data_IF_023299044580
#
_entry.id   IF_023299044580
#
_cell.length_a   1.000
_cell.length_b   1.000
_cell.length_c   1.000
_cell.angle_alpha   90.00
_cell.angle_beta   90.00
_cell.angle_gamma   90.00
#
_symmetry.space_group_name_H-M   'P 1'
#
loop_
_entity.id
_entity.type
_entity.pdbx_description
1 polymer ?
#
# COMPACT_ATOMS: atom_id res chain seq x y z
N UNK A 1 7.11 -0.99 -10.74
CA UNK A 1 6.15 0.00 -11.02
C UNK A 1 6.59 1.45 -11.80
N UNK A 2 7.61 1.97 -11.71
CA UNK A 2 8.30 2.84 -12.27
C UNK A 2 9.60 3.11 -12.55
N UNK A 3 10.48 3.77 -13.35
CA UNK A 3 11.43 4.24 -13.35
C UNK A 3 12.07 5.06 -11.80
N UNK A 4 13.36 5.07 -11.35
CA UNK A 4 13.74 5.81 -10.31
C UNK A 4 14.53 5.12 -9.65
N UNK A 5 14.37 5.90 -8.60
CA UNK A 5 16.06 5.55 -7.12
C UNK A 5 14.96 4.98 -6.16
N UNK A 6 15.61 3.78 -5.68
CA UNK A 6 15.34 3.37 -4.41
C UNK A 6 15.33 4.31 -2.96
N UNK A 7 14.63 5.08 -2.42
CA UNK A 7 14.92 5.90 -1.16
C UNK A 7 15.00 5.41 0.16
N UNK A 8 14.16 4.65 0.11
CA UNK A 8 13.63 3.46 1.15
C UNK A 8 12.94 2.70 1.63
N UNK A 9 13.45 1.57 2.15
CA UNK A 9 12.75 0.46 2.20
C UNK A 9 12.63 -0.37 3.50
N UNK A 10 11.43 -1.08 4.16
CA UNK A 10 11.51 -1.86 5.36
C UNK A 10 10.23 -2.51 5.80
N UNK A 11 10.15 -2.81 7.23
CA UNK A 11 9.00 -2.93 7.84
C UNK A 11 8.49 -1.49 8.56
N UNK A 12 6.78 -1.77 8.28
CA UNK A 12 6.38 -0.76 9.13
C UNK A 12 6.50 -1.23 10.53
N UNK A 13 6.76 -0.60 11.63
CA UNK A 13 6.94 -0.79 13.03
C UNK A 13 6.30 0.38 13.54
N UNK A 14 5.09 -0.27 14.44
CA UNK A 14 4.68 1.25 15.63
C UNK A 14 4.20 2.20 15.18
N UNK A 15 3.20 1.52 13.67
CA UNK A 15 2.70 2.62 12.73
C UNK A 15 3.99 3.83 12.09
N UNK A 16 5.16 3.76 12.10
CA UNK A 16 5.91 4.21 11.27
C UNK A 16 6.61 3.34 9.82
N UNK A 17 7.02 4.82 9.08
CA UNK A 17 7.95 4.20 8.18
C UNK A 17 9.32 5.01 8.23
N UNK A 18 10.39 4.71 7.44
CA UNK A 18 11.20 5.59 7.29
C UNK A 18 11.78 6.12 5.70
N UNK A 19 11.77 7.52 6.01
CA UNK A 19 12.43 8.56 4.92
C UNK A 19 13.92 8.06 4.80
N UNK A 20 14.78 8.81 3.64
CA UNK A 20 15.85 8.75 3.10
C UNK A 20 16.49 9.01 5.00
N UNK A 21 17.43 8.44 5.35
CA UNK A 21 18.08 8.45 5.79
C UNK A 21 17.92 8.18 7.46
N UNK A 22 16.55 7.69 7.72
CA UNK A 22 16.37 7.04 8.76
C UNK A 22 15.15 8.36 9.70
N UNK A 23 15.35 9.31 8.96
CA UNK A 23 13.54 9.92 9.37
C UNK A 23 12.41 8.88 9.72
N UNK A 24 11.75 8.94 10.28
CA UNK A 24 10.63 8.16 10.51
C UNK A 24 9.74 8.90 10.31
N UNK A 25 8.44 8.47 10.06
CA UNK A 25 6.66 9.19 9.66
C UNK A 25 5.89 8.30 9.56
N UNK A 26 4.58 8.83 9.80
CA UNK A 26 3.43 8.30 10.20
C UNK A 26 2.65 7.81 9.13
N UNK A 27 1.81 6.14 9.28
CA UNK A 27 1.53 5.42 8.47
C UNK A 27 0.10 6.03 8.54
N UNK A 28 -0.22 6.46 9.20
CA UNK A 28 -2.21 6.71 9.73
C UNK A 28 -1.99 8.41 8.63
N UNK A 29 -1.13 9.21 9.38
CA UNK A 29 -0.96 10.43 8.70
C UNK A 29 -0.65 10.33 6.97
N UNK A 30 0.30 9.47 6.11
CA UNK A 30 0.64 9.25 4.96
C UNK A 30 -0.76 8.16 4.63
N UNK A 31 -1.40 7.80 5.20
CA UNK A 31 -2.75 6.75 4.56
C UNK A 31 -4.21 7.95 4.70
N UNK A 32 -4.01 8.88 5.58
CA UNK A 32 -4.84 9.83 6.09
C UNK A 32 -6.14 9.03 6.72
N UNK A 33 -6.17 7.66 7.43
CA UNK A 33 -6.56 6.67 8.44
C UNK A 33 -6.03 5.77 9.11
N UNK A 34 -6.34 6.26 10.18
CA UNK A 34 -5.70 4.90 10.92
C UNK A 34 -6.37 3.51 11.01
N UNK A 35 -7.57 2.99 10.01
CA UNK A 35 -8.05 2.02 9.77
C UNK A 35 -7.40 1.00 8.39
N UNK A 36 -7.15 2.21 7.87
CA UNK A 36 -6.17 1.69 6.68
C UNK A 36 -4.73 1.44 6.98
N UNK A 37 -3.99 1.97 8.01
CA UNK A 37 -2.98 2.27 8.84
C UNK A 37 -2.84 0.88 9.12
N UNK A 38 -3.67 0.38 10.09
CA UNK A 38 -3.56 -0.86 10.76
C UNK A 38 -3.57 -1.77 10.10
N UNK A 39 -3.93 -2.20 8.62
CA UNK A 39 -3.63 -3.20 7.78
C UNK A 39 -2.26 -3.09 7.35
N UNK A 40 -1.54 -2.52 7.56
CA UNK A 40 -0.18 -2.92 7.07
C UNK A 40 0.75 -2.76 7.90
N UNK A 41 0.45 -2.21 9.10
CA UNK A 41 1.49 -2.75 10.27
C UNK A 41 2.04 -4.14 10.39
N UNK A 42 3.37 -4.07 10.74
CA UNK A 42 4.12 -4.84 10.52
C UNK A 42 4.43 -5.75 8.75
N UNK A 43 3.70 -5.01 7.61
CA UNK A 43 3.89 -5.07 6.64
C UNK A 43 5.08 -4.33 5.85
N UNK A 44 5.75 -4.67 4.75
CA UNK A 44 6.48 -4.22 4.17
C UNK A 44 6.25 -2.57 2.95
N UNK A 45 7.22 -1.58 3.35
CA UNK A 45 6.95 -0.38 2.06
C UNK A 45 8.47 -0.38 1.70
N UNK A 46 8.13 -0.03 0.33
CA UNK A 46 9.27 0.54 -0.19
C UNK A 46 8.95 1.97 -0.96
N UNK A 47 9.57 2.93 -0.93
CA UNK A 47 9.47 4.24 -1.43
C UNK A 47 10.96 4.26 -2.82
N UNK A 48 10.21 4.81 -3.37
CA UNK A 48 10.77 5.12 -5.02
C UNK A 48 10.61 6.79 -5.41
N UNK A 49 11.93 7.50 -5.66
CA UNK A 49 11.68 8.39 -5.83
C UNK A 49 12.19 8.61 -7.41
N UNK A 50 11.31 9.52 -7.94
CA UNK A 50 11.20 9.42 -9.88
C UNK A 50 12.08 10.87 -9.93
N UNK A 51 13.27 10.99 -10.15
CA UNK A 51 13.87 12.43 -11.06
C UNK A 51 13.71 12.91 -12.12
N UNK A 52 13.70 14.60 -11.95
CA UNK A 52 12.97 14.95 -13.53
C UNK A 52 13.29 14.33 -14.88
N UNK A 53 14.26 13.41 -15.33
CA UNK A 53 14.76 12.62 -16.17
C UNK A 53 13.97 11.19 -16.41
N UNK A 54 13.55 11.23 -15.59
CA UNK A 54 13.10 9.64 -15.29
C UNK A 54 12.04 9.43 -16.17
N UNK A 55 11.09 8.36 -16.36
CA UNK A 55 9.83 8.08 -17.20
C UNK A 55 8.67 8.15 -15.89
N UNK A 56 7.82 9.00 -16.48
CA UNK A 56 6.63 9.69 -15.17
C UNK A 56 5.35 8.89 -14.95
N UNK A 57 5.32 7.49 -15.77
CA UNK A 57 3.96 6.88 -15.87
C UNK A 57 4.45 5.87 -14.45
N UNK A 58 3.13 5.75 -14.05
CA UNK A 58 3.00 4.82 -12.88
C UNK A 58 2.42 3.36 -13.34
N UNK A 59 3.24 2.17 -13.02
CA UNK A 59 2.47 0.81 -13.61
C UNK A 59 2.10 -0.10 -12.30
N UNK A 60 0.46 -0.89 -12.31
CA UNK A 60 0.14 -1.58 -11.62
C UNK A 60 1.60 -2.71 -11.15
N UNK A 61 1.69 -3.32 -10.42
CA UNK A 61 3.70 -4.21 -9.65
C UNK A 61 2.47 -5.43 -9.82
N UNK A 62 1.29 -5.73 -9.20
CA UNK A 62 0.81 -6.77 -9.34
C UNK A 62 -0.75 -6.52 -10.26
N UNK A 63 -1.27 -7.96 -11.09
CA UNK A 63 -2.69 -7.50 -10.89
C UNK A 63 -3.39 -7.75 -10.01
N UNK A 64 -4.65 -7.27 -10.14
CA UNK A 64 -5.52 -6.89 -9.05
C UNK A 64 -6.89 -6.03 -9.23
N UNK A 65 -7.75 -5.41 -8.34
CA UNK A 65 -8.66 -5.01 -8.06
C UNK A 65 -9.01 -3.76 -7.52
N UNK A 66 -9.09 -2.60 -7.87
CA UNK A 66 -9.18 -1.74 -7.54
C UNK A 66 -10.40 -1.34 -7.07
N UNK A 67 -10.84 -1.23 -5.87
CA UNK A 67 -12.03 -1.18 -5.26
C UNK A 67 -12.00 0.47 -4.95
N UNK A 68 -10.78 0.91 -4.07
CA UNK A 68 -10.74 2.66 -3.44
C UNK A 68 -9.46 3.34 -3.92
N UNK A 69 -9.95 4.33 -4.29
CA UNK A 69 -9.09 5.37 -3.94
C UNK A 69 -8.84 6.77 -3.35
N UNK A 70 -8.13 7.22 -3.02
CA UNK A 70 -8.29 8.75 -2.32
C UNK A 70 -6.93 9.84 -2.93
N UNK A 71 -7.77 11.11 -2.68
CA UNK A 71 -7.19 12.18 -3.05
C UNK A 71 -6.87 12.66 -1.65
N UNK A 72 -5.71 13.04 -1.07
CA UNK A 72 -5.40 13.81 0.48
C UNK A 72 -4.82 15.04 -0.36
N UNK A 73 -5.29 16.48 0.23
CA UNK A 73 -4.86 17.57 0.02
C UNK A 73 -3.70 17.71 0.45
N UNK A 74 -2.12 18.72 0.36
CA UNK A 74 -1.18 18.90 1.18
C UNK A 74 -0.63 20.06 0.39
N UNK A 75 0.92 20.30 0.95
CA UNK A 75 1.62 21.17 0.24
C UNK A 75 2.38 20.14 -0.93
N UNK A 76 2.95 21.08 -1.61
CA UNK A 76 3.91 20.46 -2.64
C UNK A 76 5.30 21.02 -2.33
N UNK A 77 5.70 20.73 -1.18
CA UNK A 77 7.02 20.42 -1.17
C UNK A 77 8.16 19.74 -1.80
N UNK A 78 9.24 20.23 -2.19
CA UNK A 78 9.90 19.35 -3.15
C UNK A 78 10.63 17.82 -2.58
N UNK A 79 10.95 16.99 -4.03
CA UNK A 79 11.05 16.15 -2.72
C UNK A 79 12.59 15.00 -3.45
N UNK A 80 13.21 15.87 -3.89
CA UNK A 80 14.76 15.62 -3.78
C UNK A 80 15.27 15.21 -2.88
N UNK A 81 16.86 13.95 -2.88
CA UNK A 81 16.61 13.61 -1.64
C UNK A 81 17.13 14.80 -0.63
N UNK A 82 18.33 15.83 -0.74
CA UNK A 82 18.28 16.52 0.07
C UNK A 82 17.26 17.16 1.11
N UNK A 83 16.16 17.50 0.11
CA UNK A 83 14.97 18.02 0.69
C UNK A 83 14.01 16.40 1.56
N UNK A 84 13.94 15.49 1.07
CA UNK A 84 13.76 14.59 1.80
C UNK A 84 13.98 14.67 3.18
N UNK A 85 15.77 14.44 2.87
CA UNK A 85 16.52 14.12 4.46
C UNK A 85 16.46 15.15 5.32
N UNK A 86 15.65 16.19 5.05
CA UNK A 86 15.88 17.78 6.47
C UNK A 86 15.06 18.30 6.61
N UNK A 87 13.43 17.82 5.69
CA UNK A 87 12.00 18.40 6.14
C UNK A 87 11.16 16.57 6.49
N UNK A 88 10.77 16.94 7.70
CA UNK A 88 9.99 15.82 8.75
C UNK A 88 8.39 15.73 7.88
N UNK A 89 8.28 14.39 8.02
CA UNK A 89 6.52 14.10 7.41
C UNK A 89 6.59 14.79 6.19
N UNK A 90 7.68 15.00 5.37
CA UNK A 90 7.29 15.43 3.80
C UNK A 90 6.34 14.20 2.79
N UNK A 91 6.27 13.19 3.06
CA UNK A 91 5.49 12.66 1.88
C UNK A 91 4.07 12.51 3.32
N UNK A 92 4.08 12.53 4.18
CA UNK A 92 2.87 12.82 5.14
C UNK A 92 2.15 14.20 5.26
N UNK A 93 2.82 15.32 4.54
CA UNK A 93 2.47 16.90 4.36
C UNK A 93 2.08 17.19 2.91
N UNK A 94 2.78 15.93 1.90
CA UNK A 94 2.45 16.56 0.74
C UNK A 94 1.04 16.14 0.56
N UNK A 95 0.59 16.61 -0.50
CA UNK A 95 -0.54 16.83 -1.45
C UNK A 95 0.07 14.98 -2.58
N UNK A 96 -1.47 14.16 -2.20
CA UNK A 96 -0.89 12.85 -2.48
C UNK A 96 -2.29 12.03 -3.01
N UNK A 97 -2.40 11.03 -3.86
CA UNK A 97 -3.28 10.00 -4.18
C UNK A 97 -2.71 8.65 -3.75
N UNK A 98 -3.78 8.32 -3.36
CA UNK A 98 -3.27 6.61 -2.98
C UNK A 98 -4.30 5.82 -3.85
N UNK A 99 -4.24 4.46 -4.53
CA UNK A 99 -4.46 3.69 -5.03
C UNK A 99 -4.36 2.77 -4.15
N UNK A 100 -5.55 2.00 -3.56
CA UNK A 100 -5.63 0.49 -2.90
C UNK A 100 -5.98 -0.83 -4.14
N UNK A 101 -5.25 -1.91 -4.45
CA UNK A 101 -5.40 -2.88 -4.65
C UNK A 101 -5.77 -3.89 -4.64
N UNK A 102 -6.70 -5.01 -4.14
CA UNK A 102 -6.91 -6.02 -3.44
C UNK A 102 -6.29 -7.31 -5.04
N UNK A 103 -5.66 -7.55 -4.15
CA UNK A 103 -4.61 -8.67 -5.12
C UNK A 103 -5.18 -10.12 -4.81
N UNK A 104 -4.79 -11.21 -5.85
CA UNK A 104 -5.28 -12.83 -5.43
C UNK A 104 -3.27 -13.03 -4.95
N UNK A 105 -2.39 -12.35 -5.06
CA UNK A 105 -1.23 -12.56 -5.16
C UNK A 105 -0.18 -12.20 -3.61
N UNK A 106 -0.82 -10.78 -3.00
CA UNK A 106 0.00 -10.48 -2.45
C UNK A 106 -0.99 -9.08 -1.84
N UNK A 107 -2.21 -9.98 -0.86
CA UNK A 107 -3.22 -9.51 -0.26
C UNK A 107 -3.43 -7.92 -0.73
N UNK A 108 -4.23 -7.37 -0.04
CA UNK A 108 -4.43 -5.75 -0.25
C UNK A 108 -3.16 -4.96 -0.57
N UNK A 109 -2.52 -4.06 -1.61
CA UNK A 109 -1.92 -3.22 -1.41
C UNK A 109 -2.02 -1.85 -1.30
N UNK A 110 -1.22 -0.99 -0.95
CA UNK A 110 -1.59 0.85 -1.45
C UNK A 110 -0.34 1.27 -2.24
N UNK A 111 -0.54 2.07 -3.13
CA UNK A 111 0.37 2.36 -4.26
C UNK A 111 -0.12 4.53 -3.73
N UNK A 112 0.47 4.39 -3.32
CA UNK A 112 0.62 6.21 -2.70
C UNK A 112 1.76 6.94 -3.46
N UNK A 113 0.97 7.63 -3.99
CA UNK A 113 1.36 8.66 -5.72
C UNK A 113 1.74 10.17 -4.71
N UNK A 114 3.04 10.50 -4.50
CA UNK A 114 3.29 12.17 -3.76
C UNK A 114 3.84 12.82 -4.73
N UNK A 115 2.98 14.44 -4.54
CA UNK A 115 3.02 14.99 -5.44
C UNK A 115 4.38 16.21 -4.82
N UNK A 116 4.65 16.96 -5.62
CA UNK A 116 5.93 18.02 -5.21
C UNK A 116 5.69 19.14 -5.89
N UNK A 117 7.05 20.36 -5.45
CA UNK A 117 7.14 21.75 -5.98
C UNK A 117 6.98 21.51 -7.36
N UNK A 118 6.32 22.18 -8.42
CA UNK A 118 6.51 22.23 -9.99
C UNK A 118 5.40 21.06 -10.68
N UNK A 119 4.71 20.22 -9.57
CA UNK A 119 4.61 18.33 -9.96
C UNK A 119 3.53 18.31 -8.94
N UNK A 120 2.37 18.98 -9.26
CA UNK A 120 1.52 18.93 -8.22
C UNK A 120 0.31 17.55 -8.78
N UNK A 121 0.19 17.67 -10.25
CA UNK A 121 -1.06 16.63 -10.74
C UNK A 121 -0.36 15.48 -11.33
N UNK A 122 -1.12 14.82 -10.47
CA UNK A 122 -1.22 13.36 -10.86
C UNK A 122 -2.35 12.81 -11.04
N UNK A 123 -2.50 11.78 -12.04
CA UNK A 123 -3.94 11.34 -12.79
C UNK A 123 -3.60 10.08 -12.77
N UNK A 124 -5.46 9.41 -12.93
CA UNK A 124 -5.05 7.77 -13.22
C UNK A 124 -5.71 7.31 -14.16
N UNK A 125 -4.90 6.54 -15.19
CA UNK A 125 -5.38 5.86 -16.00
C UNK A 125 -7.17 5.11 -16.03
N UNK A 126 -7.00 4.03 -14.92
CA UNK A 126 -8.30 3.69 -14.53
C UNK A 126 -9.64 4.49 -14.34
N UNK A 127 -9.06 5.39 -14.17
CA UNK A 127 -10.45 6.97 -13.55
C UNK A 127 -9.60 8.20 -14.21
N UNK A 128 -10.05 8.75 -15.48
CA UNK A 128 -9.56 9.95 -16.13
C UNK A 128 -10.14 11.50 -15.04
N UNK A 129 -10.95 10.62 -14.56
CA UNK A 129 -12.12 12.17 -13.81
C UNK A 129 -11.33 12.21 -12.18
N UNK A 130 -10.73 11.90 -11.57
CA UNK A 130 -9.81 12.33 -10.66
C UNK A 130 -8.38 12.76 -10.64
N UNK A 131 -8.09 13.40 -10.12
CA UNK A 131 -6.68 14.36 -9.93
C UNK A 131 -6.24 14.98 -9.52
N UNK A 132 -4.66 15.27 -8.99
CA UNK A 132 -4.73 16.47 -7.67
C UNK A 132 -4.54 17.43 -7.92
N UNK A 133 -3.91 18.38 -7.20
CA UNK A 133 -3.77 19.86 -7.29
C UNK A 133 -4.80 21.22 -8.21
N UNK A 134 -6.09 20.83 -7.38
CA UNK A 134 -7.43 21.30 -7.30
C UNK A 134 -7.33 22.27 -6.26
N UNK A 135 -7.87 23.38 -6.67
CA UNK A 135 -7.86 25.17 -5.67
C UNK A 135 -8.75 24.46 -4.38
N UNK A 136 -8.49 24.43 -3.54
CA UNK A 136 -9.60 24.50 -2.27
C UNK A 136 -9.59 22.98 -1.83
N UNK A 137 -8.86 22.01 -2.51
CA UNK A 137 -8.83 20.67 -2.29
C UNK A 137 -9.45 19.90 -0.75
N UNK A 138 -10.17 19.41 -0.77
CA UNK A 138 -10.69 18.37 0.63
C UNK A 138 -10.19 16.84 0.30
N UNK A 139 -10.31 16.11 1.59
CA UNK A 139 -9.82 14.70 1.40
C UNK A 139 -11.40 13.80 0.31
N UNK A 140 -11.09 13.37 -0.81
CA UNK A 140 -11.84 12.87 -1.47
C UNK A 140 -11.96 11.08 -1.87
N UNK A 141 -12.58 10.17 -0.84
CA UNK A 141 -12.84 9.10 -0.95
C UNK A 141 -13.52 8.51 -2.14
N UNK A 142 -12.97 7.65 -3.06
CA UNK A 142 -13.55 6.84 -4.22
C UNK A 142 -14.05 5.33 -4.09
N UNK A 143 -15.08 4.65 -4.19
CA UNK A 143 -15.64 3.68 -3.98
C UNK A 143 -15.59 3.33 -5.70
N UNK A 144 -15.37 2.34 -6.11
CA UNK A 144 -16.00 1.77 -7.63
C UNK A 144 -16.96 0.49 -7.03
N UNK A 145 -17.54 0.60 -7.93
CA UNK A 145 -18.65 -0.67 -7.87
C UNK A 145 -19.11 -0.57 -9.39
N UNK A 146 -18.99 -1.65 -10.52
CA UNK A 146 -17.73 -2.41 -9.86
C UNK A 146 -16.20 -1.83 -10.15
N UNK A 147 -15.62 -2.76 -9.35
CA UNK A 147 -14.12 -2.93 -9.32
C UNK A 147 -13.45 -2.21 -10.27
N UNK A 148 -12.42 -1.67 -10.38
CA UNK A 148 -11.40 -1.25 -11.94
C UNK A 148 -10.80 -2.51 -11.80
N UNK A 149 -10.48 -3.13 -12.73
CA UNK A 149 -9.42 -4.40 -12.68
C UNK A 149 -8.56 -4.02 -13.36
N UNK A 150 -6.75 -4.01 -12.65
CA UNK A 150 -6.14 -4.14 -13.47
C UNK A 150 -4.51 -5.23 -13.63
N UNK A 151 -3.86 -5.60 -14.72
CA UNK A 151 -3.14 -6.14 -15.07
C UNK A 151 -2.19 -5.95 -14.94
N UNK A 152 -0.96 -6.75 -14.38
CA UNK A 152 0.21 -6.53 -13.63
C UNK A 152 1.17 -5.87 -15.12
N UNK A 153 1.54 -4.58 -14.82
CA UNK A 153 2.09 -3.87 -15.61
C UNK A 153 1.54 -3.08 -16.57
N UNK A 154 -0.11 -3.04 -16.10
CA UNK A 154 -0.90 -2.13 -16.68
C UNK A 154 -0.45 -0.41 -16.13
N UNK A 155 -0.78 0.80 -16.83
CA UNK A 155 -0.59 1.85 -16.27
C UNK A 155 -1.54 2.32 -15.21
N UNK A 156 -1.21 2.69 -14.12
CA UNK A 156 -2.07 2.97 -12.98
C UNK A 156 -2.11 4.63 -12.93
N UNK A 157 -1.36 5.54 -13.24
CA UNK A 157 -1.33 7.08 -13.48
C UNK A 157 -0.23 7.64 -14.17
N UNK A 158 -0.02 8.91 -13.67
CA UNK A 158 1.37 9.81 -14.65
C UNK A 158 0.98 10.57 -13.66
N UNK A 159 2.33 11.16 -13.27
CA UNK A 159 3.16 11.98 -12.94
C UNK A 159 3.21 13.26 -13.96
N UNK A 160 2.66 14.53 -13.60
CA UNK A 160 3.18 15.33 -14.94
C UNK A 160 4.66 16.01 -15.09
N UNK A 161 5.12 15.91 -13.83
CA UNK A 161 6.50 16.05 -14.40
C UNK A 161 7.74 15.86 -12.63
N UNK A 162 8.12 14.62 -12.28
CA UNK A 162 8.75 14.33 -11.21
C UNK A 162 8.31 14.48 -9.69
N UNK A 163 8.61 12.84 -8.51
CA UNK A 163 7.71 12.88 -7.71
C UNK A 163 8.11 11.92 -6.68
N UNK A 164 7.16 11.03 -6.07
CA UNK A 164 7.88 9.95 -4.99
C UNK A 164 6.71 9.10 -5.40
N UNK A 165 7.16 7.60 -5.16
CA UNK A 165 5.90 6.66 -5.21
C UNK A 165 6.21 5.53 -3.54
N UNK A 166 5.09 5.88 -2.81
CA UNK A 166 5.28 4.45 -2.16
C UNK A 166 4.40 3.45 -2.12
N UNK A 167 4.87 2.26 -2.05
CA UNK A 167 4.22 1.09 -2.21
C UNK A 167 4.21 0.11 -0.89
N UNK A 168 3.06 -0.24 -0.40
CA UNK A 168 2.92 -0.77 0.66
C UNK A 168 2.02 -2.09 0.56
N UNK A 169 2.79 -2.98 1.29
CA UNK A 169 2.07 -4.85 1.02
C UNK A 169 1.70 -5.00 2.60
N UNK A 170 0.71 -5.73 2.74
CA UNK A 170 0.29 -6.41 3.91
C UNK A 170 1.21 -7.29 4.32
N UNK A 171 1.15 -7.43 6.27
CA UNK A 171 1.88 -8.81 6.62
C UNK A 171 2.26 -9.85 5.64
N UNK A 172 3.27 -9.96 5.91
CA UNK A 172 3.73 -11.71 5.18
C UNK A 172 3.71 -11.77 3.47
N UNK A 173 2.58 -10.63 2.83
CA UNK A 173 2.51 -10.91 1.42
C UNK A 173 3.97 -11.39 1.01
N UNK A 174 4.92 -9.88 0.67
CA UNK A 174 6.04 -10.12 -0.06
C UNK A 174 7.37 -9.96 1.20
N UNK A 175 8.35 -10.55 0.16
CA UNK A 175 10.03 -10.63 1.01
C UNK A 175 10.52 -9.11 -0.25
N UNK A 176 11.07 -8.01 0.27
CA UNK A 176 11.41 -7.27 -0.53
C UNK A 176 12.77 -8.04 -1.00
N UNK A 177 13.29 -7.68 -2.46
CA UNK A 177 14.54 -7.67 -2.70
C UNK A 177 15.29 -6.78 -3.15
N UNK A 178 15.87 -6.04 -2.26
CA UNK A 178 16.94 -4.90 -2.40
C UNK A 178 18.07 -5.08 -4.07
N UNK A 179 17.63 -4.00 -4.25
CA UNK A 179 18.15 -3.75 -5.82
C UNK A 179 20.33 -3.37 -5.77
N UNK A 180 20.92 -4.15 -6.41
CA UNK A 180 22.68 -4.08 -5.98
C UNK A 180 23.14 -2.84 -6.69
N UNK A 181 22.04 -1.93 -7.07
CA UNK A 181 22.22 -0.16 -7.22
C UNK A 181 20.98 0.33 -7.54
N UNK A 182 20.95 1.70 -6.67
CA UNK A 182 19.88 2.20 -5.83
C UNK A 182 18.67 2.33 -7.21
N UNK A 183 19.61 2.65 -8.49
CA UNK A 183 18.56 2.70 -9.91
C UNK A 183 17.45 1.98 -9.86
N UNK A 184 16.59 1.76 -10.21
CA UNK A 184 15.07 0.57 -10.70
C UNK A 184 14.69 1.34 -11.91
N UNK A 185 14.39 -0.03 -12.62
CA UNK A 185 13.59 0.41 -13.99
C UNK A 185 11.96 0.21 -13.98
N UNK A 186 11.26 0.59 -14.37
CA UNK A 186 10.10 -0.06 -14.84
C UNK A 186 9.91 -1.63 -15.09
N UNK A 187 9.53 -2.64 -14.86
CA UNK A 187 10.03 -4.38 -15.07
C UNK A 187 10.57 -4.84 -14.26
N UNK A 188 11.62 -4.12 -13.16
CA UNK A 188 12.38 -4.94 -12.88
C UNK A 188 11.68 -5.37 -11.28
N UNK A 189 12.09 -6.65 -10.94
CA UNK A 189 11.56 -6.93 -9.51
C UNK A 189 12.06 -6.52 -8.49
N UNK A 190 11.06 -5.98 -7.39
CA UNK A 190 11.55 -5.23 -6.22
C UNK A 190 10.90 -5.99 -5.00
N UNK A 191 10.28 -7.01 -4.95
CA UNK A 191 9.48 -7.79 -3.97
C UNK A 191 9.63 -9.59 -4.70
N UNK A 192 9.59 -10.39 -4.26
CA UNK A 192 9.36 -11.83 -4.51
C UNK A 192 7.35 -12.01 -3.43
N UNK A 193 6.91 -12.31 -3.78
CA UNK A 193 5.65 -12.89 -3.68
C UNK A 193 6.06 -14.19 -2.01
N UNK A 194 5.93 -13.67 -0.65
CA UNK A 194 5.42 -14.80 -0.27
C UNK A 194 4.32 -15.80 -0.66
N UNK A 195 5.07 -16.92 -1.01
CA UNK A 195 3.41 -17.84 -1.20
C UNK A 195 2.34 -17.93 -0.17
N UNK A 196 1.49 -17.71 0.15
CA UNK A 196 0.71 -18.16 1.43
C UNK A 196 0.76 -19.88 1.85
N UNK A 197 1.11 -20.27 2.96
CA UNK A 197 1.12 -21.52 3.89
C UNK A 197 -0.61 -22.27 3.38
N UNK A 198 -0.74 -22.98 2.95
CA UNK A 198 -1.78 -23.71 2.38
C UNK A 198 -2.75 -23.37 3.31
N UNK A 199 -3.58 -22.85 3.32
CA UNK A 199 -4.76 -22.86 4.55
C UNK A 199 -4.70 -24.19 4.92
N UNK A 200 -4.89 -24.32 5.63
CA UNK A 200 -5.18 -25.93 6.72
C UNK A 200 -6.59 -25.64 6.65
N UNK A 201 -7.06 -26.12 5.89
CA UNK A 201 -8.37 -26.20 6.00
C UNK A 201 -8.35 -27.34 7.13
N UNK A 202 -9.35 -27.44 8.23
CA UNK A 202 -9.72 -27.36 9.12
C UNK A 202 -9.77 -28.83 9.15
N UNK A 203 -8.91 -29.34 9.53
CA UNK A 203 -9.56 -31.25 10.15
C UNK A 203 -10.89 -30.72 10.81
N UNK A 204 -12.23 -31.05 10.06
CA UNK A 204 -13.17 -31.69 10.83
C UNK A 204 -12.73 -32.43 12.21
N UNK A 205 -13.41 -31.46 13.48
CA UNK A 205 -13.06 -32.53 14.85
C UNK A 205 -13.63 -33.43 14.98
N UNK A 206 -13.08 -34.53 15.02
CA UNK A 206 -13.65 -36.02 15.66
C UNK A 206 -14.97 -35.91 16.62
N UNK A 207 -16.61 -36.18 15.61
CA UNK A 207 -17.81 -36.08 16.05
C UNK A 207 -16.97 -37.29 17.24
N UNK A 208 -18.03 -36.34 18.57
CA UNK A 208 -17.92 -36.73 20.24
C UNK A 208 -18.77 -38.00 19.83
N UNK A 209 -18.72 -38.84 20.04
CA UNK A 209 -19.23 -40.36 20.37
C UNK A 209 -20.40 -40.12 22.16
N UNK A 210 -22.14 -40.00 21.19
CA UNK A 210 -22.73 -39.70 22.66
C UNK A 210 -22.65 -41.34 23.00
N UNK A 211 -22.28 -41.14 24.67
CA UNK A 211 -22.61 -42.33 25.84
C UNK A 211 -24.11 -42.33 25.63
N UNK A 212 -24.20 -43.56 26.01
CA UNK A 212 -25.71 -43.47 26.82
C UNK A 212 -26.06 -43.09 27.87
N UNK A 213 -27.19 -42.86 27.56
CA UNK A 213 -28.31 -42.53 28.99
C UNK A 213 -28.30 -42.86 29.79
N UNK A 214 -28.15 -42.67 30.94
CA UNK A 214 -28.50 -43.54 32.58
C UNK A 214 -29.95 -43.11 32.78
N UNK A 215 -30.26 -43.93 33.22
CA UNK A 215 -31.87 -43.49 34.08
C UNK A 215 -32.14 -43.32 35.40
N UNK A 216 -32.72 -42.71 35.79
CA UNK A 216 -32.57 -42.33 37.45
C UNK A 216 -33.18 -43.73 38.24
N UNK A 217 -32.24 -44.48 38.86
CA UNK A 217 -32.84 -45.32 40.38
C UNK A 217 -33.38 -44.06 41.14
N UNK A 218 -34.55 -44.08 41.76
CA UNK A 218 -35.55 -43.87 42.61
C UNK A 218 -35.57 -44.82 43.55
N UNK A 219 -34.83 -44.80 45.04
CA UNK A 219 -35.40 -45.30 46.35
C UNK A 219 -35.20 -44.90 47.52
N UNK A 220 -36.30 -44.43 48.24
CA UNK A 220 -37.29 -44.31 49.16
C UNK A 220 -36.09 -44.55 50.36
N UNK A 221 -36.96 -43.66 51.36
CA UNK A 221 -36.94 -43.07 52.78
C UNK A 221 -37.25 -44.85 53.47
N UNK A 222 -36.62 -44.67 54.75
CA UNK A 222 -37.45 -44.20 56.23
C UNK A 222 -37.22 -42.81 56.71
#
# INVERSE_FOLDING_TARGET
>A
PVDGTLGACGVVTSGTLLQVKGRAYNLSELLGSEVDAARFEGGHYITLYLAPPDYHRIHAPVAGQVRQCMVIPGRLMPVFAEAVAKVDDLFARNERLITYIDTAAAGKMAVVKVGATLVGRITLAYDPTLWTNQPHGTVRRVHYSPPKCLDKGQELGTFELGSSVVLLFEPGQVQPLPPRKPRVRLGEPLARLCTPPPTRLGRAAPKARRGPRRQPRGKSTP
#
